data_IF_947780090620
#
_entry.id   IF_947780090620
#
_cell.length_a   1.000
_cell.length_b   1.000
_cell.length_c   1.000
_cell.angle_alpha   90.00
_cell.angle_beta   90.00
_cell.angle_gamma   90.00
#
_symmetry.space_group_name_H-M   'P 1'
#
loop_
_entity.id
_entity.type
_entity.pdbx_description
1 polymer ?
#
# COMPACT_ATOMS: atom_id res chain seq x y z
N UNK A 1 42.68 -27.19 43.77
CA UNK A 1 42.24 -25.86 42.44
C UNK A 1 40.63 -25.93 43.16
N UNK A 2 40.45 -24.54 43.31
CA UNK A 2 39.44 -23.91 43.68
C UNK A 2 38.90 -22.94 43.01
N UNK A 3 37.38 -22.98 43.10
CA UNK A 3 36.48 -23.06 41.98
C UNK A 3 35.88 -21.17 41.91
N UNK A 4 36.70 -20.98 41.22
CA UNK A 4 36.11 -19.53 40.68
C UNK A 4 33.98 -19.34 40.68
N UNK A 5 34.17 -19.06 41.66
CA UNK A 5 32.42 -18.42 41.76
C UNK A 5 32.29 -16.94 41.16
N UNK A 6 31.97 -17.03 39.03
CA UNK A 6 31.92 -16.29 38.57
C UNK A 6 30.41 -15.61 39.27
N UNK A 7 30.54 -14.63 39.95
CA UNK A 7 29.72 -13.92 40.17
C UNK A 7 28.00 -13.80 39.41
N UNK A 8 27.64 -13.88 39.29
CA UNK A 8 25.93 -14.05 38.74
C UNK A 8 25.73 -12.67 38.86
N UNK A 9 26.10 -11.56 37.92
CA UNK A 9 25.73 -10.01 37.84
C UNK A 9 23.89 -9.85 37.69
N UNK A 10 23.07 -10.36 38.31
CA UNK A 10 22.21 -10.27 38.63
C UNK A 10 21.69 -9.00 39.07
N UNK A 11 20.73 -8.10 37.91
CA UNK A 11 20.39 -7.08 37.55
C UNK A 11 18.86 -6.99 38.90
N UNK A 12 18.64 -5.95 40.05
CA UNK A 12 17.50 -6.20 40.83
C UNK A 12 15.47 -5.84 39.39
N UNK A 13 14.85 -6.94 39.93
CA UNK A 13 13.72 -7.54 39.33
C UNK A 13 13.10 -6.12 38.46
N UNK A 14 13.26 -4.62 39.66
CA UNK A 14 12.60 -3.85 39.24
C UNK A 14 13.24 -2.91 38.15
N UNK A 15 14.66 -3.16 38.13
CA UNK A 15 15.89 -2.54 37.08
C UNK A 15 15.38 -3.15 35.51
N UNK A 16 15.11 -4.62 35.64
CA UNK A 16 15.10 -4.89 34.97
C UNK A 16 13.81 -4.98 33.70
N UNK A 17 12.65 -4.72 35.05
CA UNK A 17 10.86 -4.52 34.59
C UNK A 17 11.36 -2.84 33.78
N UNK A 18 12.00 -1.75 34.39
CA UNK A 18 12.40 -0.75 33.62
C UNK A 18 13.13 -0.62 31.97
N UNK A 19 14.14 -1.64 31.50
CA UNK A 19 14.81 -1.82 31.18
C UNK A 19 13.70 -2.44 29.79
N UNK A 20 12.93 -3.30 30.55
CA UNK A 20 12.06 -4.15 29.71
C UNK A 20 11.14 -3.22 28.50
N UNK A 21 10.40 -2.17 29.98
CA UNK A 21 9.56 -0.99 29.41
C UNK A 21 10.29 0.01 28.09
N UNK A 22 11.38 0.51 28.76
CA UNK A 22 12.37 0.90 27.82
C UNK A 22 12.51 0.05 26.91
N UNK A 23 12.78 -0.92 26.12
CA UNK A 23 13.09 -2.20 24.87
C UNK A 23 11.87 -1.56 24.58
N UNK A 24 10.63 -1.39 25.00
CA UNK A 24 8.57 -1.84 24.42
C UNK A 24 8.79 -0.50 23.85
N UNK A 25 9.47 0.96 24.21
CA UNK A 25 9.35 2.31 24.22
C UNK A 25 9.79 2.18 22.56
N UNK A 26 11.17 1.71 22.86
CA UNK A 26 12.34 2.12 21.53
C UNK A 26 11.79 1.38 20.28
N UNK A 27 11.17 0.17 20.35
CA UNK A 27 10.57 -0.61 19.37
C UNK A 27 8.85 0.44 19.04
N UNK A 28 8.32 0.49 19.66
CA UNK A 28 7.53 1.84 19.11
C UNK A 28 7.74 3.06 18.80
N UNK A 29 8.98 3.37 19.31
CA UNK A 29 9.35 4.72 18.48
C UNK A 29 10.03 4.54 17.45
N UNK A 30 10.60 2.87 16.92
CA UNK A 30 11.15 2.88 15.97
C UNK A 30 12.62 2.98 15.78
N UNK A 31 12.99 2.94 17.14
CA UNK A 31 14.57 3.04 17.03
C UNK A 31 15.34 1.60 17.82
N UNK A 32 14.62 0.29 17.55
CA UNK A 32 15.55 -0.93 17.88
C UNK A 32 16.56 -1.09 17.85
N UNK A 33 17.45 -1.33 18.89
CA UNK A 33 18.65 -1.85 18.08
C UNK A 33 19.15 -2.88 17.68
N UNK A 34 18.40 -3.80 17.20
CA UNK A 34 17.82 -4.82 16.53
C UNK A 34 17.23 -4.88 15.23
N UNK A 35 16.95 -3.75 15.11
CA UNK A 35 15.99 -3.49 13.98
C UNK A 35 14.64 -3.94 13.23
N UNK A 36 13.99 -4.21 14.95
CA UNK A 36 12.66 -4.93 14.67
C UNK A 36 11.63 -4.06 14.39
N UNK A 37 10.98 -4.18 13.61
CA UNK A 37 9.94 -2.98 12.97
C UNK A 37 8.25 -3.58 13.82
N UNK A 38 8.14 -4.86 14.15
CA UNK A 38 6.77 -5.66 14.93
C UNK A 38 6.94 -5.65 16.76
N UNK A 39 6.27 -4.82 17.68
CA UNK A 39 6.03 -5.07 18.67
C UNK A 39 5.58 -6.21 18.93
N UNK A 40 6.59 -6.81 19.13
CA UNK A 40 6.42 -8.85 19.64
C UNK A 40 7.00 -9.27 20.99
N UNK A 41 6.63 -10.10 21.55
CA UNK A 41 7.42 -10.67 22.74
C UNK A 41 8.74 -10.85 22.54
N UNK A 42 8.98 -11.76 21.52
CA UNK A 42 10.12 -11.89 21.15
C UNK A 42 10.97 -10.65 20.88
N UNK A 43 10.50 -9.99 20.27
CA UNK A 43 11.27 -8.49 20.07
C UNK A 43 11.79 -7.88 21.15
N UNK A 44 10.68 -7.50 22.18
CA UNK A 44 11.48 -6.90 23.15
C UNK A 44 12.45 -7.76 23.86
N UNK A 45 12.33 -8.98 23.88
CA UNK A 45 12.72 -9.75 24.56
C UNK A 45 14.18 -10.05 23.77
N UNK A 46 14.97 -9.51 22.44
CA UNK A 46 15.86 -9.84 21.89
C UNK A 46 16.63 -8.32 22.48
N UNK A 47 15.81 -7.10 22.13
CA UNK A 47 16.05 -5.85 22.50
C UNK A 47 16.53 -5.26 23.79
N UNK A 48 15.38 -6.22 25.01
CA UNK A 48 16.35 -6.48 26.59
C UNK A 48 17.64 -7.32 27.03
N UNK A 49 18.20 -8.41 25.57
CA UNK A 49 18.73 -9.13 26.46
C UNK A 49 18.47 -10.18 26.88
N UNK A 50 16.78 -10.42 27.38
CA UNK A 50 16.60 -11.38 27.85
C UNK A 50 15.97 -12.66 27.11
N UNK A 51 15.66 -13.86 27.84
CA UNK A 51 14.79 -14.66 27.44
C UNK A 51 13.36 -14.52 27.62
N UNK A 52 12.31 -14.66 26.22
CA UNK A 52 10.77 -14.83 26.00
C UNK A 52 10.73 -15.44 27.44
N UNK A 53 10.76 -16.27 27.99
CA UNK A 53 9.93 -17.19 29.27
C UNK A 53 10.12 -16.58 30.54
N UNK A 54 11.41 -15.62 30.19
CA UNK A 54 11.31 -14.76 31.55
C UNK A 54 10.08 -13.73 31.56
N UNK A 55 10.05 -13.25 30.15
CA UNK A 55 9.07 -11.69 30.52
C UNK A 55 7.58 -12.78 30.75
N UNK A 56 7.34 -13.65 30.16
CA UNK A 56 5.55 -14.65 30.05
C UNK A 56 5.78 -14.65 31.80
N UNK A 57 7.05 -15.40 32.50
CA UNK A 57 6.20 -16.06 33.69
C UNK A 57 6.95 -14.71 35.12
N UNK A 58 7.66 -14.52 34.96
CA UNK A 58 7.78 -13.01 36.00
C UNK A 58 7.50 -11.67 35.66
N UNK A 59 7.43 -11.51 34.56
CA UNK A 59 6.80 -9.95 34.93
C UNK A 59 5.51 -10.37 33.23
N UNK A 60 4.65 -10.86 33.85
CA UNK A 60 3.29 -10.94 33.22
C UNK A 60 2.66 -9.91 32.93
N UNK A 61 2.50 -8.39 33.61
CA UNK A 61 1.98 -7.34 33.25
C UNK A 61 3.05 -6.46 31.93
N UNK A 62 3.82 -6.44 32.44
CA UNK A 62 4.89 -6.02 31.14
C UNK A 62 4.47 -7.26 29.78
N UNK A 63 4.01 -8.23 29.99
CA UNK A 63 3.78 -9.26 28.74
C UNK A 63 2.29 -8.83 28.40
N UNK A 64 1.71 -8.30 29.19
CA UNK A 64 0.08 -7.65 28.79
C UNK A 64 0.08 -6.34 27.55
N UNK A 65 0.73 -5.21 28.42
CA UNK A 65 1.30 -3.99 27.46
C UNK A 65 1.59 -4.53 26.16
N UNK A 66 2.19 -5.57 26.17
CA UNK A 66 3.14 -5.74 25.03
C UNK A 66 1.97 -6.24 23.73
N UNK A 67 1.23 -7.04 24.32
CA UNK A 67 -0.24 -7.83 23.72
C UNK A 67 -1.04 -6.67 23.02
N UNK A 68 -0.98 -5.77 24.61
CA UNK A 68 -2.15 -4.96 24.13
C UNK A 68 -1.17 -3.99 22.66
N UNK A 69 -0.15 -3.25 23.13
CA UNK A 69 0.76 -2.22 21.61
C UNK A 69 0.54 -3.27 20.55
N UNK A 70 0.69 -4.47 20.60
CA UNK A 70 0.55 -5.49 19.46
C UNK A 70 -0.88 -5.46 18.49
N UNK A 71 -1.48 -5.44 19.54
CA UNK A 71 -3.04 -5.49 19.02
C UNK A 71 -3.34 -4.41 18.86
N UNK A 72 -3.46 -3.28 18.90
CA UNK A 72 -3.51 -1.85 18.48
C UNK A 72 -2.49 -1.38 17.19
N UNK A 73 -1.57 -1.97 17.33
CA UNK A 73 -0.46 -2.02 15.92
C UNK A 73 -1.16 -2.48 14.85
N UNK A 74 -1.99 -3.64 14.88
CA UNK A 74 -2.29 -4.72 13.93
C UNK A 74 -3.64 -4.08 13.60
N UNK A 75 -4.87 -3.18 14.66
CA UNK A 75 -5.70 -3.01 14.16
C UNK A 75 -5.38 -1.88 13.22
N UNK A 76 -4.96 -0.90 13.77
CA UNK A 76 -4.26 0.15 13.00
C UNK A 76 -3.53 0.05 11.26
N UNK A 77 -2.60 -1.13 11.76
CA UNK A 77 -2.17 -1.19 10.18
C UNK A 77 -3.51 -1.80 9.35
N UNK A 78 -4.41 -3.02 9.78
CA UNK A 78 -5.68 -3.47 8.85
C UNK A 78 -6.22 -2.24 8.41
N UNK A 79 -6.73 -1.67 9.74
CA UNK A 79 -8.03 -0.57 8.90
C UNK A 79 -7.39 0.57 7.91
N UNK A 80 -5.72 1.04 8.05
CA UNK A 80 -5.23 2.08 6.47
C UNK A 80 -5.47 0.70 5.53
N UNK A 81 -5.12 -0.17 5.15
CA UNK A 81 -4.84 -1.34 4.26
C UNK A 81 -6.45 -0.98 3.66
N UNK A 82 -6.86 -1.45 4.68
CA UNK A 82 -8.57 -1.75 4.21
C UNK A 82 -9.12 -0.41 3.61
N UNK A 83 -8.67 1.21 4.12
CA UNK A 83 -8.89 2.24 3.43
C UNK A 83 -8.47 2.34 2.37
N UNK A 84 -6.91 1.78 1.97
CA UNK A 84 -6.14 1.50 0.57
C UNK A 84 -7.00 1.10 -0.36
N UNK A 85 -7.06 -0.36 0.20
CA UNK A 85 -8.22 -0.87 -0.64
C UNK A 85 -9.28 -0.35 -1.41
N UNK A 86 -10.14 0.05 -0.62
CA UNK A 86 -11.79 0.96 -1.01
C UNK A 86 -10.97 1.85 -2.03
N UNK A 87 -10.15 2.80 -1.54
CA UNK A 87 -9.64 3.62 -2.49
C UNK A 87 -9.30 3.33 -4.21
N UNK A 88 -8.39 2.18 -4.00
CA UNK A 88 -8.11 1.83 -5.47
C UNK A 88 -8.81 1.22 -5.78
N UNK A 89 -9.98 0.40 -5.20
CA UNK A 89 -10.93 0.00 -5.96
C UNK A 89 -12.30 1.17 -6.24
N UNK A 90 -12.70 1.80 -5.90
CA UNK A 90 -12.98 3.29 -6.22
C UNK A 90 -12.13 3.72 -7.27
N UNK A 91 -10.99 3.79 -7.72
CA UNK A 91 -10.63 4.40 -8.46
C UNK A 91 -10.44 3.29 -9.83
N UNK A 92 -10.37 2.64 -9.62
CA UNK A 92 -10.89 1.00 -10.58
C UNK A 92 -12.13 0.99 -11.41
N UNK A 93 -13.02 1.05 -10.07
CA UNK A 93 -14.26 1.69 -11.16
C UNK A 93 -14.71 2.66 -11.97
N UNK A 94 -14.27 3.58 -11.40
CA UNK A 94 -13.89 4.88 -12.18
C UNK A 94 -13.15 5.12 -13.44
N UNK A 95 -12.09 4.54 -13.55
CA UNK A 95 -11.74 4.19 -14.68
C UNK A 95 -12.01 3.55 -15.87
N UNK A 96 -12.58 2.37 -15.49
CA UNK A 96 -13.42 1.26 -16.16
C UNK A 96 -14.96 1.93 -16.66
N UNK A 97 -15.18 2.56 -16.04
CA UNK A 97 -16.25 3.61 -16.80
C UNK A 97 -16.03 4.60 -17.73
N UNK A 98 -14.83 5.32 -17.34
CA UNK A 98 -14.21 6.21 -18.17
C UNK A 98 -13.49 5.49 -19.98
N UNK A 99 -13.35 4.26 -19.45
CA UNK A 99 -12.71 3.09 -20.92
C UNK A 99 -14.28 3.07 -21.51
N UNK A 100 -15.22 2.40 -20.75
CA UNK A 100 -16.67 2.40 -21.05
C UNK A 100 -16.98 3.09 -22.21
N UNK A 101 -17.06 4.50 -21.32
CA UNK A 101 -17.35 6.01 -22.03
C UNK A 101 -16.63 6.08 -23.04
N UNK A 102 -15.12 6.14 -23.20
CA UNK A 102 -14.48 5.82 -24.64
C UNK A 102 -14.67 5.22 -25.63
N UNK A 103 -14.88 4.27 -25.06
CA UNK A 103 -15.06 3.15 -26.36
C UNK A 103 -16.16 3.42 -27.31
N UNK A 104 -16.98 3.54 -26.30
CA UNK A 104 -18.62 4.54 -26.76
C UNK A 104 -18.37 5.49 -27.87
N UNK A 105 -17.93 6.09 -27.62
CA UNK A 105 -17.57 7.22 -28.59
C UNK A 105 -16.53 7.20 -29.56
N UNK A 106 -15.59 6.06 -29.68
CA UNK A 106 -14.89 5.48 -30.15
C UNK A 106 -15.62 4.69 -31.35
N UNK A 107 -16.39 3.71 -31.14
CA UNK A 107 -17.44 3.34 -31.84
C UNK A 107 -18.27 4.12 -32.73
N UNK A 108 -19.08 5.39 -32.19
CA UNK A 108 -19.80 6.34 -32.78
C UNK A 108 -18.94 6.94 -33.12
N UNK A 109 -17.87 7.63 -33.55
CA UNK A 109 -16.98 8.15 -34.50
C UNK A 109 -16.56 7.09 -35.54
N UNK A 110 -16.48 6.09 -35.77
CA UNK A 110 -15.97 5.40 -36.24
C UNK A 110 -16.98 4.79 -37.51
N UNK A 111 -18.13 4.93 -36.73
CA UNK A 111 -19.64 4.59 -37.58
C UNK A 111 -19.41 5.87 -38.36
N UNK A 112 -19.49 7.09 -37.74
CA UNK A 112 -19.58 8.15 -38.58
C UNK A 112 -18.70 8.74 -39.46
N UNK A 113 -17.57 8.23 -39.42
CA UNK A 113 -16.19 8.21 -40.31
C UNK A 113 -16.61 7.09 -41.69
N UNK A 114 -16.82 5.85 -41.45
CA UNK A 114 -17.40 5.09 -42.21
C UNK A 114 -17.97 6.05 -43.48
N UNK A 115 -19.64 6.13 -42.76
CA UNK A 115 -20.42 6.88 -43.50
C UNK A 115 -19.70 8.29 -45.08
N UNK A 116 -18.92 8.99 -43.88
CA UNK A 116 -18.67 10.08 -44.65
C UNK A 116 -17.29 9.55 -45.40
N UNK A 117 -16.56 8.41 -45.49
CA UNK A 117 -15.68 8.33 -46.08
C UNK A 117 -16.78 7.34 -47.36
N UNK A 118 -17.94 7.01 -47.46
CA UNK A 118 -18.78 6.14 -48.38
C UNK A 118 -19.13 7.58 -49.50
N UNK A 119 -20.15 8.72 -48.51
CA UNK A 119 -20.05 10.00 -49.27
C UNK A 119 -19.00 10.51 -49.94
N UNK A 120 -17.86 10.28 -49.31
CA UNK A 120 -16.59 11.20 -50.58
C UNK A 120 -16.47 10.18 -51.30
N UNK A 121 -16.26 8.55 -51.63
CA UNK A 121 -16.25 7.70 -52.66
C UNK A 121 -17.62 8.40 -53.47
N UNK A 122 -18.35 8.45 -53.35
CA UNK A 122 -19.38 8.52 -53.92
C UNK A 122 -19.43 10.67 -54.82
N UNK A 123 -19.10 11.23 -53.98
CA UNK A 123 -18.50 12.47 -54.42
C UNK A 123 -17.40 12.55 -55.16
N UNK A 124 -16.04 11.78 -55.10
CA UNK A 124 -15.06 12.11 -55.73
C UNK A 124 -15.51 11.22 -57.13
N UNK A 125 -16.49 10.09 -57.27
CA UNK A 125 -16.86 9.10 -58.30
C UNK A 125 -17.36 10.23 -59.40
N UNK A 126 -18.45 10.66 -58.62
CA UNK A 126 -19.21 12.17 -59.28
C UNK A 126 -18.35 12.86 -60.20
N UNK A 127 -17.46 13.39 -59.68
CA UNK A 127 -16.64 14.58 -59.51
C UNK A 127 -15.47 14.08 -60.88
N UNK A 128 -15.32 12.98 -60.93
CA UNK A 128 -14.53 12.16 -61.79
C UNK A 128 -14.92 11.49 -63.46
N UNK A 129 -16.32 12.07 -63.09
CA UNK A 129 -17.37 11.77 -64.00
C UNK A 129 -16.81 12.76 -65.27
N UNK A 130 -16.88 12.35 -66.83
CA UNK A 130 -16.20 12.90 -67.55
C UNK A 130 -17.16 14.67 -67.50
N UNK A 131 -18.83 14.24 -67.10
CA UNK A 131 -19.77 15.76 -67.34
C UNK A 131 -19.40 16.94 -66.72
N UNK A 132 -18.70 16.36 -65.64
CA UNK A 132 -18.52 17.34 -64.30
C UNK A 132 -17.00 18.37 -64.89
N UNK A 133 -17.66 19.35 -64.98
CA UNK A 133 -16.57 20.44 -65.43
C UNK A 133 -16.05 21.23 -64.04
N UNK A 134 -14.84 21.23 -63.56
CA UNK A 134 -15.16 22.05 -62.11
C UNK A 134 -14.57 23.16 -62.68
N UNK A 135 -15.72 24.60 -62.13
CA UNK A 135 -15.64 25.95 -62.31
C UNK A 135 -15.11 26.37 -61.34
N UNK A 136 -13.74 26.65 -61.43
CA UNK A 136 -12.61 27.25 -60.88
C UNK A 136 -13.04 27.99 -59.74
N UNK A 137 -12.51 28.04 -58.45
CA UNK A 137 -12.69 28.99 -57.75
C UNK A 137 -12.37 30.53 -57.90
N UNK A 138 -12.75 31.24 -58.61
CA UNK A 138 -12.47 32.38 -59.35
C UNK A 138 -12.77 33.15 -57.39
N UNK A 139 -11.21 33.39 -57.10
CA UNK A 139 -10.76 34.27 -55.99
C UNK A 139 -11.47 35.34 -56.28
N UNK A 140 -11.54 36.18 -54.96
CA UNK A 140 -11.70 37.40 -55.24
C UNK A 140 -11.25 38.01 -53.29
#
# INVERSE_FOLDING_TARGET
MKPTKKAAHYKPAEDREKDLRLALYRIQKGRPHFGETKITIAAVAREAGVSTALIHNYYPKVAEAIREAQGRSSRTVRDMKHHDLIAERKRSAACRHEIEELRAKIASLASINEMLLDENRVLKAKVSDRKVTDLGSAAF
#
